data_IF_491599348640
#
_entry.id   IF_491599348640
#
_cell.length_a   1.000
_cell.length_b   1.000
_cell.length_c   1.000
_cell.angle_alpha   90.00
_cell.angle_beta   90.00
_cell.angle_gamma   90.00
#
_symmetry.space_group_name_H-M   'P 1'
#
loop_
_entity.id
_entity.type
_entity.pdbx_description
1 polymer ?
#
# COMPACT_ATOMS: atom_id res chain seq x y z
N UNK A 1 13.81 -37.27 -57.78
CA UNK A 1 14.04 -36.03 -56.56
C UNK A 1 12.54 -35.56 -56.41
N UNK A 2 12.37 -36.01 -55.04
CA UNK A 2 11.40 -34.87 -54.52
C UNK A 2 11.95 -34.14 -53.25
N UNK A 3 11.66 -33.00 -53.65
CA UNK A 3 12.15 -32.09 -52.26
C UNK A 3 11.31 -32.23 -51.19
N UNK A 4 11.90 -31.73 -50.14
CA UNK A 4 11.29 -31.76 -49.08
C UNK A 4 10.10 -30.63 -48.53
N UNK A 5 8.88 -30.34 -48.34
CA UNK A 5 7.93 -29.74 -48.17
C UNK A 5 8.62 -29.03 -46.50
N UNK A 6 9.29 -28.02 -46.48
CA UNK A 6 9.51 -27.39 -44.79
C UNK A 6 8.15 -26.84 -44.64
N UNK A 7 7.80 -27.74 -43.92
CA UNK A 7 6.32 -27.41 -42.75
C UNK A 7 6.69 -26.37 -41.42
N UNK A 8 6.24 -25.29 -42.17
CA UNK A 8 6.45 -24.34 -41.03
C UNK A 8 5.64 -24.79 -39.57
N UNK A 9 6.39 -25.24 -38.70
CA UNK A 9 5.67 -25.48 -37.54
C UNK A 9 5.07 -23.89 -36.75
N UNK A 10 3.59 -23.70 -36.62
CA UNK A 10 2.96 -23.03 -36.09
C UNK A 10 3.82 -22.77 -34.25
N UNK A 11 4.46 -22.12 -34.29
CA UNK A 11 4.69 -21.69 -32.65
C UNK A 11 3.17 -21.44 -31.85
N UNK A 12 2.88 -22.28 -30.63
CA UNK A 12 1.74 -22.08 -30.55
C UNK A 12 1.35 -20.37 -30.22
N UNK A 13 0.84 -20.30 -29.74
CA UNK A 13 0.38 -18.71 -29.46
C UNK A 13 0.23 -18.58 -27.55
N UNK A 14 1.18 -18.14 -26.87
CA UNK A 14 0.94 -18.76 -25.36
C UNK A 14 -0.19 -18.03 -25.14
N UNK A 15 -1.08 -18.83 -24.42
CA UNK A 15 -1.92 -18.96 -23.34
C UNK A 15 -1.49 -17.66 -22.65
N UNK A 16 -1.80 -16.59 -22.01
CA UNK A 16 -1.75 -15.55 -20.76
C UNK A 16 -1.73 -17.23 -19.67
N UNK A 17 -0.96 -17.00 -18.44
CA UNK A 17 -1.30 -17.62 -16.91
C UNK A 17 -2.75 -17.80 -17.01
N UNK A 18 -2.92 -18.79 -16.82
CA UNK A 18 -4.24 -19.01 -15.99
C UNK A 18 -4.93 -18.38 -14.79
N UNK A 19 -5.53 -17.14 -14.78
CA UNK A 19 -5.80 -16.58 -13.65
C UNK A 19 -6.38 -17.39 -13.20
N UNK A 20 -6.10 -17.87 -11.42
CA UNK A 20 -7.58 -18.59 -10.97
C UNK A 20 -8.46 -17.40 -9.88
N UNK A 21 -9.52 -18.36 -10.02
CA UNK A 21 -10.73 -17.18 -9.42
C UNK A 21 -11.58 -17.82 -8.59
N UNK A 22 -11.77 -17.05 -8.01
CA UNK A 22 -12.70 -17.19 -6.65
C UNK A 22 -13.70 -16.65 -6.64
N UNK A 23 -14.96 -16.25 -5.89
CA UNK A 23 -16.14 -15.53 -6.39
C UNK A 23 -15.60 -13.78 -5.85
N UNK A 24 -14.96 -13.64 -5.08
CA UNK A 24 -14.53 -12.68 -4.35
C UNK A 24 -12.92 -11.81 -5.05
N UNK A 25 -11.96 -13.07 -5.22
CA UNK A 25 -10.91 -11.95 -5.41
C UNK A 25 -10.42 -13.33 -6.60
N UNK A 26 -9.36 -12.89 -7.20
CA UNK A 26 -8.37 -12.70 -8.40
C UNK A 26 -7.38 -12.85 -8.17
N UNK A 27 -6.28 -13.69 -8.54
CA UNK A 27 -5.14 -13.65 -8.84
C UNK A 27 -4.43 -13.73 -9.85
N UNK A 28 -3.46 -13.09 -10.20
CA UNK A 28 -2.76 -12.41 -11.62
C UNK A 28 -1.13 -12.44 -10.80
N UNK A 29 -0.51 -13.24 -11.57
CA UNK A 29 1.00 -13.26 -12.12
C UNK A 29 1.82 -13.44 -13.28
N UNK A 30 2.28 -12.34 -13.00
CA UNK A 30 2.70 -11.89 -14.92
C UNK A 30 4.51 -11.82 -14.48
N UNK A 31 5.44 -11.86 -15.57
CA UNK A 31 6.54 -11.63 -15.44
C UNK A 31 6.66 -10.33 -16.48
N UNK A 32 7.35 -9.58 -16.14
CA UNK A 32 8.11 -8.46 -16.77
C UNK A 32 8.43 -9.10 -18.54
N UNK A 33 9.02 -10.19 -18.45
CA UNK A 33 9.39 -10.80 -19.56
C UNK A 33 9.02 -12.41 -19.84
N UNK A 34 8.15 -12.82 -19.99
CA UNK A 34 7.49 -14.02 -20.43
C UNK A 34 8.53 -14.97 -21.39
N UNK A 35 9.40 -14.01 -22.64
CA UNK A 35 10.39 -14.80 -23.08
C UNK A 35 11.81 -13.58 -22.53
N UNK A 36 12.55 -15.08 -22.32
CA UNK A 36 14.26 -14.24 -21.94
C UNK A 36 15.46 -14.84 -23.20
N UNK A 37 16.13 -14.16 -23.12
CA UNK A 37 17.54 -15.02 -24.07
C UNK A 37 18.09 -15.83 -23.58
N UNK A 38 18.34 -17.29 -24.28
CA UNK A 38 19.07 -18.43 -24.10
C UNK A 38 20.47 -18.02 -23.88
N UNK A 39 21.05 -18.81 -23.06
CA UNK A 39 22.43 -19.37 -23.41
C UNK A 39 22.86 -18.00 -21.96
N UNK A 40 22.14 -17.49 -21.21
CA UNK A 40 22.64 -16.70 -19.96
C UNK A 40 21.33 -16.38 -19.09
N UNK A 41 21.71 -16.04 -17.83
CA UNK A 41 20.94 -15.84 -16.64
C UNK A 41 20.52 -14.46 -16.82
N UNK A 42 18.92 -14.45 -16.39
CA UNK A 42 18.86 -13.06 -16.77
C UNK A 42 17.52 -12.63 -15.70
N UNK A 43 17.36 -11.27 -15.58
CA UNK A 43 17.12 -10.72 -14.21
C UNK A 43 15.37 -10.55 -15.38
N UNK A 44 14.74 -10.43 -14.25
CA UNK A 44 13.17 -10.32 -14.33
C UNK A 44 12.27 -9.76 -13.49
N UNK A 45 11.17 -9.05 -13.55
CA UNK A 45 9.85 -8.99 -12.35
C UNK A 45 8.64 -9.85 -12.63
N UNK A 46 8.75 -9.94 -11.85
CA UNK A 46 7.38 -11.09 -11.34
C UNK A 46 6.19 -10.08 -10.63
N UNK A 47 5.27 -9.60 -11.09
CA UNK A 47 3.76 -8.83 -10.38
C UNK A 47 3.32 -10.17 -10.02
N UNK A 48 2.95 -9.92 -8.84
CA UNK A 48 2.18 -11.12 -8.31
C UNK A 48 0.46 -9.74 -7.34
N UNK A 49 -0.73 -9.47 -8.57
CA UNK A 49 -1.61 -9.22 -7.88
C UNK A 49 -2.52 -9.96 -7.67
N UNK A 50 -3.53 -9.42 -6.60
CA UNK A 50 -4.59 -9.91 -6.10
C UNK A 50 -5.67 -9.05 -6.26
N UNK A 51 -6.83 -9.12 -7.02
CA UNK A 51 -7.77 -8.07 -6.95
C UNK A 51 -9.10 -8.98 -6.36
N UNK A 52 -9.26 -7.61 -5.35
CA UNK A 52 -11.20 -7.68 -4.76
C UNK A 52 -12.16 -7.84 -6.02
N UNK A 53 -12.99 -8.08 -6.20
CA UNK A 53 -13.99 -8.14 -6.89
C UNK A 53 -15.39 -7.08 -6.35
N UNK A 54 -15.46 -6.43 -7.35
CA UNK A 54 -16.63 -5.33 -7.14
C UNK A 54 -17.63 -5.43 -6.49
N UNK A 55 -18.25 -5.38 -5.34
CA UNK A 55 -19.09 -5.59 -4.59
C UNK A 55 -20.68 -5.63 -5.07
N UNK A 56 -21.01 -6.29 -5.53
CA UNK A 56 -22.83 -6.07 -6.27
C UNK A 56 -23.70 -5.56 -5.89
N UNK A 57 -23.55 -5.28 -4.16
CA UNK A 57 -24.55 -4.46 -3.17
C UNK A 57 -23.81 -4.16 -2.02
N UNK A 58 -24.50 -2.66 -1.94
CA UNK A 58 -23.75 -2.21 -0.56
C UNK A 58 -24.40 -2.79 0.80
N UNK A 59 -25.27 -3.89 0.82
CA UNK A 59 -25.80 -4.59 1.79
C UNK A 59 -24.60 -5.96 1.88
N UNK A 60 -23.93 -6.24 1.16
CA UNK A 60 -22.79 -7.30 1.18
C UNK A 60 -21.45 -7.36 1.90
N UNK A 61 -21.56 -5.44 1.93
CA UNK A 61 -20.65 -5.45 2.78
C UNK A 61 -20.30 -5.96 4.63
N UNK A 62 -19.00 -6.65 4.67
CA UNK A 62 -18.66 -6.93 6.03
C UNK A 62 -19.33 -5.60 7.13
N UNK A 63 -19.34 -5.88 8.20
CA UNK A 63 -19.34 -4.95 9.35
C UNK A 63 -18.31 -4.45 9.78
N UNK A 64 -18.15 -3.20 10.08
CA UNK A 64 -17.09 -2.35 10.46
C UNK A 64 -17.02 -2.43 12.00
N UNK A 65 -15.81 -2.56 12.60
CA UNK A 65 -15.33 -1.65 14.13
C UNK A 65 -14.21 -1.04 13.54
N UNK A 66 -14.79 -0.03 13.80
CA UNK A 66 -13.80 1.52 14.07
C UNK A 66 -14.13 2.17 15.07
N UNK A 67 -12.07 2.69 15.34
CA UNK A 67 -12.22 3.35 16.51
C UNK A 67 -11.58 4.71 15.55
N UNK A 68 -11.98 5.98 15.79
CA UNK A 68 -11.88 7.24 15.65
C UNK A 68 -10.94 8.16 16.56
N UNK A 69 -9.75 8.19 16.53
CA UNK A 69 -8.78 8.46 17.27
C UNK A 69 -8.51 10.03 16.83
N UNK A 70 -8.96 11.20 17.93
CA UNK A 70 -8.66 12.48 17.10
C UNK A 70 -7.86 12.96 18.08
N UNK A 71 -6.56 13.86 17.66
CA UNK A 71 -5.96 15.14 18.04
C UNK A 71 -6.65 16.17 18.77
N UNK A 72 -6.49 16.51 19.59
CA UNK A 72 -7.21 18.08 20.40
C UNK A 72 -6.10 18.28 21.19
N UNK A 73 -4.46 18.35 20.87
CA UNK A 73 -3.89 18.93 21.40
C UNK A 73 -3.97 20.36 21.06
N UNK A 74 -3.02 21.28 21.69
CA UNK A 74 -3.16 22.76 21.26
C UNK A 74 -2.97 23.55 19.93
N UNK A 75 -2.40 22.81 18.87
CA UNK A 75 -2.51 22.98 17.90
C UNK A 75 -3.61 22.66 17.06
N UNK A 76 -4.83 21.79 17.26
CA UNK A 76 -6.00 21.97 16.77
C UNK A 76 -6.94 22.76 16.76
N UNK A 77 -6.34 23.92 17.83
CA UNK A 77 -7.71 25.07 17.92
C UNK A 77 -7.93 25.81 16.90
N UNK A 78 -9.13 26.10 16.82
CA UNK A 78 -9.88 26.77 15.60
C UNK A 78 -10.58 26.56 14.50
N UNK A 79 -10.31 26.51 13.68
CA UNK A 79 -11.24 25.59 12.22
C UNK A 79 -10.83 23.93 12.01
N UNK A 80 -9.47 23.68 12.88
CA UNK A 80 -9.10 22.50 13.04
C UNK A 80 -9.74 21.27 13.69
N UNK A 81 -10.07 21.60 14.67
CA UNK A 81 -11.03 21.11 15.67
C UNK A 81 -12.18 20.88 15.36
N UNK A 82 -13.00 21.88 14.67
CA UNK A 82 -14.73 22.20 14.32
C UNK A 82 -14.29 21.11 12.84
N UNK A 83 -13.25 21.28 12.11
CA UNK A 83 -13.22 20.34 10.83
C UNK A 83 -13.24 18.79 11.15
N UNK A 84 -12.28 18.61 12.03
CA UNK A 84 -12.28 17.21 12.97
C UNK A 84 -13.86 16.84 13.26
N UNK A 85 -14.48 17.58 13.69
CA UNK A 85 -15.65 17.11 14.29
C UNK A 85 -16.20 16.95 13.52
N UNK A 86 -16.64 17.97 12.46
CA UNK A 86 -17.24 17.68 11.03
C UNK A 86 -16.79 16.27 10.45
N UNK A 87 -15.63 15.85 10.26
CA UNK A 87 -15.28 14.71 9.61
C UNK A 87 -15.67 13.72 10.32
N UNK A 88 -15.24 13.40 11.78
CA UNK A 88 -15.98 12.36 12.56
C UNK A 88 -17.23 12.06 12.76
N UNK A 89 -17.89 13.14 12.63
CA UNK A 89 -19.61 13.15 12.39
C UNK A 89 -20.10 12.35 11.11
N UNK A 90 -19.41 12.84 9.57
CA UNK A 90 -19.42 12.26 8.60
C UNK A 90 -19.26 11.03 8.58
N UNK A 91 -18.67 10.41 8.84
CA UNK A 91 -17.92 9.41 8.97
C UNK A 91 -19.03 8.10 9.69
N UNK A 92 -19.25 8.42 11.00
CA UNK A 92 -20.40 8.27 11.77
C UNK A 92 -21.73 7.70 10.97
N UNK A 93 -21.98 9.09 10.20
CA UNK A 93 -23.38 8.84 9.20
C UNK A 93 -22.99 7.81 8.90
N UNK A 94 -22.01 7.56 8.00
CA UNK A 94 -21.58 6.52 7.08
C UNK A 94 -22.34 4.71 7.67
N UNK A 95 -21.93 4.54 8.73
CA UNK A 95 -21.90 3.43 9.58
C UNK A 95 -23.44 2.70 9.82
N UNK A 96 -23.70 1.85 9.10
CA UNK A 96 -24.50 1.13 9.49
C UNK A 96 -25.26 0.82 11.04
N UNK A 97 -26.16 0.11 11.63
CA UNK A 97 -26.92 -0.23 12.52
C UNK A 97 -25.71 -1.16 13.74
N UNK A 98 -25.52 -2.18 12.63
CA UNK A 98 -24.55 -3.13 13.09
C UNK A 98 -23.22 -3.15 13.01
N UNK A 99 -22.50 -1.76 12.91
CA UNK A 99 -20.84 -1.55 13.28
C UNK A 99 -20.60 -1.26 14.77
N UNK A 100 -19.68 -1.46 14.99
CA UNK A 100 -19.29 -0.68 15.71
C UNK A 100 -17.88 0.12 15.91
N UNK A 101 -18.71 1.58 16.51
CA UNK A 101 -17.75 3.04 16.63
C UNK A 101 -17.45 3.30 17.95
N UNK A 102 -16.14 3.51 18.25
CA UNK A 102 -15.44 4.00 19.38
C UNK A 102 -14.77 5.53 18.98
N UNK A 103 -14.86 6.43 19.44
CA UNK A 103 -14.25 7.98 19.90
C UNK A 103 -13.30 8.57 20.59
N UNK A 104 -12.00 8.13 20.76
CA UNK A 104 -10.86 8.51 21.50
C UNK A 104 -10.47 9.87 21.08
N UNK A 105 -10.27 10.47 22.15
CA UNK A 105 -9.78 12.06 22.03
C UNK A 105 -8.03 11.96 22.83
N UNK A 106 -7.20 12.72 22.26
CA UNK A 106 -5.71 12.54 23.18
C UNK A 106 -5.47 13.92 23.24
N UNK A 107 -4.88 14.14 23.98
CA UNK A 107 -3.41 14.98 24.22
C UNK A 107 -2.76 14.84 24.83
N UNK A 108 -2.34 15.74 25.90
CA UNK A 108 -1.01 14.93 26.96
C UNK A 108 -1.52 13.70 27.49
N UNK A 109 -2.86 13.33 27.74
CA UNK A 109 -3.85 12.29 27.80
C UNK A 109 -4.87 11.78 27.05
N UNK A 110 -5.35 10.73 27.11
CA UNK A 110 -5.94 9.88 26.48
C UNK A 110 -7.42 9.79 26.84
N UNK A 111 -8.69 10.14 26.79
CA UNK A 111 -9.79 10.28 26.93
C UNK A 111 -10.75 9.07 25.59
N UNK A 112 -11.40 8.16 26.41
CA UNK A 112 -12.73 7.59 25.38
C UNK A 112 -13.65 8.93 25.70
N UNK A 113 -13.80 9.55 24.57
CA UNK A 113 -15.36 10.30 24.34
C UNK A 113 -16.57 9.49 24.35
N UNK A 114 -16.73 8.67 23.66
CA UNK A 114 -17.44 7.73 23.19
C UNK A 114 -17.11 6.07 23.05
N UNK A 115 -16.98 5.25 24.20
CA UNK A 115 -16.94 4.06 24.07
C UNK A 115 -17.36 3.10 23.09
N UNK A 116 -16.52 2.13 22.97
CA UNK A 116 -17.22 0.90 21.56
C UNK A 116 -18.04 0.74 22.00
N UNK A 117 -19.07 1.01 20.81
CA UNK A 117 -20.72 0.83 20.70
C UNK A 117 -21.34 0.76 19.40
N UNK A 118 -22.22 -0.11 19.35
CA UNK A 118 -23.28 -0.21 18.05
C UNK A 118 -23.39 0.79 17.42
N UNK A 119 -23.37 1.29 16.48
CA UNK A 119 -24.10 2.76 15.51
C UNK A 119 -25.09 2.91 15.68
N UNK A 120 -26.23 2.86 16.26
CA UNK A 120 -27.51 3.18 16.90
C UNK A 120 -27.97 4.39 17.21
N UNK A 121 -27.65 4.74 18.31
CA UNK A 121 -27.51 5.92 18.69
C UNK A 121 -26.40 7.17 18.22
N UNK A 122 -26.45 7.73 17.11
CA UNK A 122 -25.89 8.45 16.03
C UNK A 122 -25.58 9.53 16.96
N UNK A 123 -27.42 10.28 17.52
CA UNK A 123 -27.08 11.17 18.45
C UNK A 123 -25.98 11.48 19.38
N UNK A 124 -26.21 10.30 20.48
CA UNK A 124 -24.93 10.33 21.61
C UNK A 124 -23.65 10.08 20.98
N UNK A 125 -23.84 9.87 19.88
CA UNK A 125 -22.42 9.87 19.45
C UNK A 125 -21.96 11.05 18.62
N UNK A 126 -22.60 11.71 18.14
CA UNK A 126 -22.63 12.98 17.98
C UNK A 126 -22.21 14.35 19.13
N UNK A 127 -23.09 13.94 20.12
CA UNK A 127 -23.20 14.56 21.47
C UNK A 127 -21.12 14.32 22.09
N UNK A 128 -20.79 13.04 21.73
CA UNK A 128 -19.61 12.90 22.04
C UNK A 128 -18.76 13.29 21.73
N UNK A 129 -18.70 13.43 20.12
CA UNK A 129 -17.71 14.70 19.50
C UNK A 129 -17.68 15.78 19.89
N UNK A 130 -18.91 16.34 19.98
CA UNK A 130 -18.90 17.54 19.66
C UNK A 130 -18.39 18.56 21.35
N UNK A 131 -17.77 17.37 22.44
CA UNK A 131 -17.74 17.76 23.77
C UNK A 131 -15.54 17.62 23.21
N UNK A 132 -15.43 17.67 22.04
CA UNK A 132 -13.89 17.50 22.15
C UNK A 132 -13.10 19.25 22.14
N UNK A 133 -12.34 19.40 22.45
CA UNK A 133 -11.66 21.03 22.58
C UNK A 133 -10.54 20.90 22.57
N UNK A 134 -9.41 21.50 21.93
CA UNK A 134 -8.24 21.60 21.75
C UNK A 134 -7.73 22.05 22.82
N UNK A 135 -6.77 21.69 23.91
CA UNK A 135 -5.89 21.72 25.00
C UNK A 135 -4.94 20.62 24.88
N UNK A 136 -4.24 20.94 25.61
CA UNK A 136 -2.61 20.07 25.77
C UNK A 136 -1.29 19.83 24.75
N UNK A 137 -0.24 18.54 25.21
CA UNK A 137 0.16 18.34 23.87
C UNK A 137 -0.15 17.30 23.39
N UNK A 138 0.76 16.44 23.01
CA UNK A 138 -0.09 15.05 21.76
C UNK A 138 1.05 13.79 21.69
N UNK A 139 -0.09 12.90 22.85
CA UNK A 139 0.30 11.44 23.04
C UNK A 139 -0.18 10.71 21.91
N UNK A 140 0.57 10.30 20.74
CA UNK A 140 -0.03 9.99 19.47
C UNK A 140 0.38 8.46 19.78
N UNK A 141 1.21 8.01 20.42
CA UNK A 141 1.44 6.01 20.62
C UNK A 141 0.15 5.81 21.31
N UNK A 142 0.08 6.62 22.55
CA UNK A 142 -1.45 6.30 23.60
C UNK A 142 -2.59 6.89 22.97
N UNK A 143 -2.84 7.52 22.22
CA UNK A 143 -4.25 7.57 21.49
C UNK A 143 -4.37 6.62 20.43
N UNK A 144 -3.22 6.41 19.51
CA UNK A 144 -3.72 4.25 19.02
C UNK A 144 -3.59 3.26 19.90
N UNK A 145 -2.86 3.25 21.19
CA UNK A 145 -2.85 2.19 21.42
C UNK A 145 -4.33 2.01 22.21
N UNK A 146 -4.90 3.39 22.98
CA UNK A 146 -6.29 3.52 23.35
C UNK A 146 -7.14 3.11 22.41
N UNK A 147 -7.42 3.42 21.29
CA UNK A 147 -8.18 2.98 20.10
C UNK A 147 -8.43 1.67 19.94
N UNK A 148 -7.17 0.80 19.48
CA UNK A 148 -6.54 -0.32 19.75
C UNK A 148 -7.35 -1.13 20.71
N UNK A 149 -7.17 -0.57 22.19
CA UNK A 149 -8.03 -1.13 23.62
C UNK A 149 -9.79 -1.20 23.20
N UNK A 150 -10.36 -0.07 22.27
CA UNK A 150 -11.67 0.12 22.18
C UNK A 150 -12.14 -0.95 21.14
N UNK A 151 -11.22 -1.34 20.39
CA UNK A 151 -11.66 -2.15 19.58
C UNK A 151 -11.44 -3.70 19.85
N UNK A 152 -10.42 -3.79 20.36
CA UNK A 152 -10.37 -5.11 21.60
C UNK A 152 -11.91 -5.89 21.59
N UNK A 153 -12.35 -4.98 22.62
CA UNK A 153 -13.86 -5.01 22.77
C UNK A 153 -14.55 -5.39 22.00
N UNK A 154 -14.74 -5.49 21.13
CA UNK A 154 -15.62 -6.08 19.68
C UNK A 154 -14.70 -6.84 18.74
N UNK A 155 -13.52 -7.00 18.73
CA UNK A 155 -12.92 -7.26 17.77
C UNK A 155 -13.27 -8.88 17.28
N UNK A 156 -13.17 -9.46 16.00
CA UNK A 156 -13.63 -10.10 15.55
C UNK A 156 -13.39 -10.05 13.70
N UNK A 157 -12.48 -11.55 13.32
CA UNK A 157 -11.94 -11.46 11.84
C UNK A 157 -12.90 -11.65 11.20
N UNK A 158 -14.20 -11.56 11.47
CA UNK A 158 -15.09 -11.50 10.01
C UNK A 158 -15.97 -9.73 9.95
N UNK A 159 -14.93 -9.14 10.92
CA UNK A 159 -14.99 -7.84 11.00
C UNK A 159 -14.19 -6.67 10.19
N UNK A 160 -14.09 -5.45 9.90
CA UNK A 160 -13.03 -4.84 9.39
C UNK A 160 -12.44 -3.98 10.59
N UNK A 161 -11.49 -4.53 11.12
CA UNK A 161 -11.19 -3.76 12.69
C UNK A 161 -10.04 -2.79 11.98
N UNK A 162 -10.40 -1.51 12.11
CA UNK A 162 -10.25 -0.45 11.81
C UNK A 162 -9.74 1.05 12.87
N UNK A 163 -8.12 1.45 13.35
CA UNK A 163 -7.95 3.13 13.62
C UNK A 163 -8.13 4.05 12.30
N UNK A 164 -8.69 4.75 12.40
CA UNK A 164 -8.36 5.79 11.75
C UNK A 164 -8.07 7.33 12.70
N UNK A 165 -7.04 7.65 12.41
CA UNK A 165 -6.00 8.61 13.37
C UNK A 165 -6.06 9.77 12.69
N UNK A 166 -6.36 10.93 13.37
CA UNK A 166 -6.07 12.47 12.76
C UNK A 166 -5.33 13.07 13.77
N UNK A 167 -4.42 13.76 13.44
CA UNK A 167 -2.87 14.43 13.93
C UNK A 167 -2.94 15.91 13.17
N UNK A 168 -2.67 16.69 14.25
CA UNK A 168 -1.47 17.81 13.44
C UNK A 168 -0.40 18.03 14.38
N UNK A 169 -0.08 17.50 14.80
CA UNK A 169 0.75 17.56 15.46
C UNK A 169 2.23 16.91 15.65
N UNK A 170 3.15 17.34 16.13
CA UNK A 170 4.60 16.06 16.71
C UNK A 170 4.18 15.61 17.73
N UNK A 171 4.53 14.17 17.82
CA UNK A 171 4.49 13.27 18.79
C UNK A 171 5.02 13.40 19.83
N UNK A 172 4.77 14.76 21.10
CA UNK A 172 5.68 15.30 21.77
C UNK A 172 5.59 14.52 23.66
N UNK A 173 4.86 13.76 23.75
CA UNK A 173 4.44 12.65 24.95
C UNK A 173 4.67 11.34 24.73
N UNK A 174 5.01 10.68 25.74
CA UNK A 174 5.51 9.08 25.48
C UNK A 174 6.51 8.70 24.25
N UNK A 175 6.53 7.24 23.79
CA UNK A 175 7.26 7.10 22.88
C UNK A 175 6.96 7.82 21.28
N UNK A 176 8.09 7.99 21.03
CA UNK A 176 7.51 8.92 20.01
C UNK A 176 8.93 9.11 18.56
N UNK A 177 9.49 7.68 18.85
CA UNK A 177 10.37 7.50 18.28
C UNK A 177 9.53 6.56 16.91
N UNK A 178 10.31 6.64 15.78
CA UNK A 178 9.87 5.88 14.36
C UNK A 178 9.85 4.14 14.78
N UNK A 179 10.57 4.31 15.27
CA UNK A 179 10.72 2.36 15.95
C UNK A 179 9.67 2.21 16.89
N UNK A 180 9.03 2.51 17.67
CA UNK A 180 8.34 2.43 18.77
C UNK A 180 7.06 2.44 17.76
N UNK A 181 6.40 3.88 17.10
CA UNK A 181 5.20 3.34 16.38
C UNK A 181 5.34 2.24 15.29
N UNK A 182 6.46 2.19 14.69
CA UNK A 182 6.50 1.00 14.03
C UNK A 182 6.17 -0.28 14.39
N UNK A 183 6.88 -0.21 15.58
CA UNK A 183 6.49 -1.81 16.27
C UNK A 183 4.94 -1.83 16.82
N UNK A 184 4.55 -0.86 17.17
CA UNK A 184 2.79 -0.68 17.43
C UNK A 184 2.24 -0.87 16.36
N UNK A 185 2.17 -0.57 14.92
CA UNK A 185 1.93 -0.73 13.95
C UNK A 185 1.83 -1.96 13.41
N UNK A 186 2.87 -2.72 13.37
CA UNK A 186 3.25 -4.10 13.24
C UNK A 186 2.92 -4.74 13.76
N UNK A 187 2.70 -4.57 15.41
CA UNK A 187 1.68 -5.72 16.15
C UNK A 187 0.16 -5.28 16.24
N UNK A 188 0.02 -4.64 15.84
CA UNK A 188 -1.90 -4.59 15.34
C UNK A 188 -2.18 -5.01 13.78
N UNK A 189 -1.01 -4.84 13.03
CA UNK A 189 -1.09 -5.94 11.74
C UNK A 189 -1.40 -7.34 12.51
N UNK A 190 -0.32 -7.81 13.12
CA UNK A 190 0.10 -9.41 13.33
C UNK A 190 -1.78 -9.32 14.24
N UNK A 191 -2.28 -8.40 14.73
CA UNK A 191 -3.73 -8.54 15.31
C UNK A 191 -4.95 -8.85 14.19
N UNK A 192 -4.97 -8.36 13.13
CA UNK A 192 -5.84 -7.79 11.85
C UNK A 192 -6.21 -6.63 12.41
N UNK A 193 -5.79 -5.56 12.75
CA UNK A 193 -6.11 -4.72 13.35
C UNK A 193 -5.28 -3.31 12.26
N UNK A 194 -5.66 -2.95 11.43
CA UNK A 194 -5.29 -1.49 10.29
C UNK A 194 -5.17 -0.33 10.87
N UNK A 195 -4.47 0.95 10.88
CA UNK A 195 -4.22 2.15 11.25
C UNK A 195 -3.83 2.92 10.03
N UNK A 196 -5.26 3.84 9.88
CA UNK A 196 -5.13 4.63 8.69
C UNK A 196 -5.19 6.29 9.21
N UNK A 197 -3.87 6.87 9.16
CA UNK A 197 -3.16 8.13 9.40
C UNK A 197 -3.84 9.30 8.36
N UNK A 198 -4.33 10.16 9.18
CA UNK A 198 -4.57 11.58 8.51
C UNK A 198 -3.65 13.35 9.08
N UNK A 199 -2.88 13.09 8.31
CA UNK A 199 -1.80 14.73 9.01
C UNK A 199 -1.94 15.54 8.34
N UNK A 200 -2.89 16.47 9.36
CA UNK A 200 -3.35 17.37 9.17
C UNK A 200 -2.22 18.80 9.46
N UNK A 201 -2.19 19.96 8.30
CA UNK A 201 -1.22 21.00 8.22
C UNK A 201 0.24 20.08 8.05
N UNK A 202 1.05 21.52 8.18
CA UNK A 202 2.30 21.27 7.79
C UNK A 202 3.14 20.84 9.48
N UNK A 203 2.65 20.70 10.35
CA UNK A 203 3.78 20.88 12.02
C UNK A 203 3.40 19.62 12.38
N UNK A 204 2.56 18.60 11.53
CA UNK A 204 2.63 17.20 12.08
C UNK A 204 4.06 16.46 11.89
N UNK A 205 4.60 14.98 12.70
CA UNK A 205 5.52 14.30 12.00
C UNK A 205 4.88 13.34 11.01
N UNK A 206 5.36 13.29 9.81
CA UNK A 206 5.04 12.16 8.60
C UNK A 206 5.55 11.03 8.94
N UNK A 207 7.02 11.27 9.21
CA UNK A 207 7.87 9.75 9.18
C UNK A 207 6.96 8.71 10.71
N UNK A 208 6.56 9.22 11.53
CA UNK A 208 5.98 8.86 12.47
C UNK A 208 4.41 8.09 12.12
N UNK A 209 3.81 9.17 11.53
CA UNK A 209 2.40 8.75 10.64
C UNK A 209 2.34 7.52 9.65
N UNK A 210 3.37 8.00 8.69
CA UNK A 210 3.17 6.89 7.17
C UNK A 210 3.87 5.66 7.88
N UNK A 211 5.01 5.52 8.32
CA UNK A 211 6.01 4.27 9.21
C UNK A 211 4.52 3.45 10.04
N UNK A 212 3.94 4.06 10.67
CA UNK A 212 2.54 3.75 11.97
C UNK A 212 1.65 3.18 10.21
N UNK A 213 0.99 3.60 9.74
CA UNK A 213 0.43 3.13 8.68
C UNK A 213 0.70 2.36 8.29
N UNK A 214 1.66 2.59 7.21
CA UNK A 214 2.52 1.21 6.61
C UNK A 214 2.76 0.02 7.22
N UNK A 215 3.60 -0.07 8.82
CA UNK A 215 3.51 -1.60 9.65
C UNK A 215 2.18 -2.28 9.84
N UNK A 216 0.89 -1.05 9.78
CA UNK A 216 -0.27 -2.08 10.26
C UNK A 216 -1.23 -1.77 8.59
N UNK A 217 -0.39 -1.88 7.44
CA UNK A 217 -0.75 -2.51 6.15
C UNK A 217 -2.61 -0.99 5.82
N UNK A 218 -2.06 -0.15 6.62
CA UNK A 218 -3.39 1.28 6.50
C UNK A 218 -2.96 2.12 5.82
N UNK A 219 -3.16 3.15 5.26
CA UNK A 219 -3.52 4.25 4.94
C UNK A 219 -2.67 5.41 5.30
N UNK A 220 -2.11 6.38 5.04
CA UNK A 220 -1.54 7.82 5.20
C UNK A 220 -2.43 8.55 4.30
N UNK A 221 -2.65 9.39 4.54
CA UNK A 221 -3.48 10.80 3.64
C UNK A 221 -2.65 11.97 4.49
N UNK A 222 -2.19 12.91 3.66
CA UNK A 222 -1.54 13.98 3.98
C UNK A 222 -2.66 15.28 3.62
N UNK A 223 -3.22 16.02 4.61
CA UNK A 223 -4.07 17.37 4.13
C UNK A 223 -3.29 18.34 4.24
N UNK A 224 -4.07 19.47 3.30
CA UNK A 224 -2.84 20.54 3.72
C UNK A 224 -3.95 21.34 4.41
N UNK A 225 -5.05 21.11 4.24
CA UNK A 225 -5.87 22.34 4.77
C UNK A 225 -6.53 21.74 5.21
N UNK A 226 -7.67 22.30 6.45
CA UNK A 226 -8.63 21.56 7.51
C UNK A 226 -10.10 21.65 6.35
N UNK A 227 -10.19 22.63 5.73
CA UNK A 227 -11.35 22.67 4.79
C UNK A 227 -11.81 21.54 4.02
N UNK A 228 -10.72 20.26 3.70
CA UNK A 228 -10.11 19.34 2.92
C UNK A 228 -10.71 18.29 4.10
N UNK A 229 -10.36 18.21 5.17
CA UNK A 229 -10.35 17.15 6.05
C UNK A 229 -11.55 16.03 5.53
N UNK A 230 -13.04 16.98 5.67
CA UNK A 230 -14.10 16.03 5.46
C UNK A 230 -13.84 14.77 4.10
N UNK A 231 -13.32 15.78 2.93
CA UNK A 231 -13.28 14.81 1.89
C UNK A 231 -12.35 13.87 2.25
N UNK A 232 -10.86 13.95 2.64
CA UNK A 232 -10.08 12.83 2.86
C UNK A 232 -10.87 11.87 3.48
N UNK A 233 -11.41 12.48 4.99
CA UNK A 233 -11.85 11.69 5.94
C UNK A 233 -13.10 10.03 5.41
N UNK A 234 -13.62 11.10 4.86
CA UNK A 234 -14.87 10.49 3.92
C UNK A 234 -14.35 9.24 3.15
N UNK A 235 -13.16 9.50 2.15
CA UNK A 235 -12.68 9.06 1.15
C UNK A 235 -11.91 7.39 2.04
N UNK A 236 -11.24 7.75 2.75
CA UNK A 236 -10.59 6.46 3.50
C UNK A 236 -11.35 5.54 4.20
N UNK A 237 -12.68 6.29 4.98
CA UNK A 237 -14.20 5.74 5.43
C UNK A 237 -14.36 4.82 4.49
N UNK A 238 -14.81 5.52 3.25
CA UNK A 238 -15.30 4.62 1.95
C UNK A 238 -14.31 3.49 1.83
N UNK A 239 -13.27 3.57 1.92
CA UNK A 239 -12.41 2.11 1.56
C UNK A 239 -12.70 1.18 2.61
N UNK A 240 -12.51 1.77 3.89
CA UNK A 240 -13.16 0.55 5.19
C UNK A 240 -14.75 0.37 4.92
N UNK A 241 -15.30 0.47 4.56
CA UNK A 241 -16.63 -0.19 4.68
C UNK A 241 -16.68 -1.25 3.27
N UNK A 242 -15.43 -0.70 1.92
CA UNK A 242 -15.62 -2.24 0.69
C UNK A 242 -14.49 -2.85 1.10
N UNK A 243 -13.85 -3.68 2.34
CA UNK A 243 -13.14 -4.26 2.47
C UNK A 243 -13.49 -5.58 2.36
N UNK A 244 -13.16 -6.87 1.12
CA UNK A 244 -13.48 -8.10 1.19
C UNK A 244 -13.06 -9.08 0.96
N UNK A 245 -11.30 -8.59 1.41
CA UNK A 245 -10.54 -9.77 2.21
C UNK A 245 -9.88 -9.35 3.30
N UNK A 246 -9.28 -10.69 4.05
CA UNK A 246 -8.54 -10.46 4.97
C UNK A 246 -7.62 -11.17 5.06
N UNK A 247 -6.35 -10.87 6.23
CA UNK A 247 -5.17 -11.82 6.39
C UNK A 247 -4.43 -12.42 5.25
N UNK A 248 -4.43 -11.20 4.10
CA UNK A 248 -3.79 -12.43 2.82
C UNK A 248 -2.41 -12.32 3.02
N UNK A 249 -2.08 -13.41 2.59
CA UNK A 249 -0.76 -14.26 3.05
C UNK A 249 -0.67 -14.53 1.16
N UNK A 250 0.49 -13.78 0.59
CA UNK A 250 1.16 -14.46 -0.28
C UNK A 250 2.36 -15.09 -0.66
N UNK A 251 2.32 -16.38 -1.00
CA UNK A 251 3.63 -17.01 -1.16
C UNK A 251 3.89 -17.70 -2.53
N UNK A 252 4.99 -17.37 -2.69
CA UNK A 252 5.68 -17.58 -3.98
C UNK A 252 6.86 -18.37 -3.78
N UNK A 253 6.57 -19.71 -4.48
CA UNK A 253 7.86 -20.88 -4.17
C UNK A 253 8.32 -20.76 -5.77
N UNK A 254 9.33 -20.28 -5.69
CA UNK A 254 10.26 -20.18 -6.86
C UNK A 254 11.24 -21.85 -7.25
N UNK A 255 11.13 -21.55 -8.80
CA UNK A 255 11.55 -23.36 -9.33
C UNK A 255 12.46 -23.12 -8.71
N UNK A 256 13.51 -24.66 -8.57
CA UNK A 256 14.86 -24.85 -8.69
C UNK A 256 15.46 -24.22 -9.97
N UNK A 257 16.42 -23.26 -9.28
CA UNK A 257 17.78 -22.43 -9.97
C UNK A 257 17.05 -20.92 -10.20
N UNK A 258 15.22 -20.65 -9.90
CA UNK A 258 15.09 -19.37 -10.18
C UNK A 258 15.44 -18.80 -8.85
N UNK A 259 16.22 -17.88 -8.85
CA UNK A 259 16.93 -17.10 -7.64
C UNK A 259 15.70 -15.64 -6.99
N UNK A 260 15.29 -15.68 -6.09
CA UNK A 260 14.64 -14.35 -5.96
C UNK A 260 15.33 -13.59 -5.19
N UNK A 261 15.66 -12.55 -5.88
CA UNK A 261 16.68 -11.31 -5.34
C UNK A 261 16.38 -10.39 -4.45
N UNK A 262 14.75 -9.41 -4.56
CA UNK A 262 14.32 -8.27 -3.65
C UNK A 262 12.86 -8.44 -4.01
N UNK A 263 12.55 -7.96 -2.69
CA UNK A 263 11.00 -6.99 -3.04
C UNK A 263 11.03 -5.95 -3.53
N UNK A 264 10.08 -5.63 -4.27
CA UNK A 264 10.77 -3.88 -4.35
C UNK A 264 9.23 -3.05 -3.61
N UNK A 265 9.48 -1.66 -2.91
CA UNK A 265 8.75 -1.15 -2.70
C UNK A 265 7.73 -1.98 -1.27
N UNK A 266 7.06 -3.33 -1.16
CA UNK A 266 6.53 -3.49 -0.07
C UNK A 266 7.38 -4.82 0.31
N UNK A 267 7.03 -4.64 2.01
CA UNK A 267 8.33 -5.70 2.75
C UNK A 267 7.52 -6.88 2.27
N UNK A 268 8.41 -7.96 2.82
CA UNK A 268 8.30 -9.38 2.75
C UNK A 268 9.38 -10.45 3.01
N UNK A 269 9.64 -11.84 3.34
CA UNK A 269 10.35 -12.17 4.02
C UNK A 269 10.65 -13.23 2.99
N UNK A 270 12.30 -13.43 2.52
CA UNK A 270 12.87 -14.14 1.66
C UNK A 270 13.26 -15.40 2.19
N UNK A 271 12.56 -16.38 1.96
CA UNK A 271 13.43 -17.81 2.78
C UNK A 271 13.94 -18.99 1.65
N UNK A 272 15.24 -18.80 1.18
CA UNK A 272 15.78 -19.88 0.28
C UNK A 272 15.05 -19.32 -1.24
N UNK A 273 14.10 -20.20 -1.50
CA UNK A 273 13.36 -19.67 -2.92
C UNK A 273 11.63 -19.55 -2.51
N UNK A 274 11.54 -19.62 -1.13
CA UNK A 274 10.11 -19.10 -0.88
C UNK A 274 9.83 -17.72 -0.53
N UNK A 275 9.09 -16.64 -1.42
CA UNK A 275 8.81 -15.86 -0.94
C UNK A 275 7.35 -15.93 0.38
N UNK A 276 7.47 -14.55 1.25
CA UNK A 276 5.88 -14.62 1.69
C UNK A 276 5.81 -13.39 1.95
N UNK A 277 4.60 -12.80 1.85
CA UNK A 277 4.40 -11.50 1.68
C UNK A 277 2.46 -11.29 2.56
N UNK A 278 2.16 -10.48 3.66
CA UNK A 278 1.19 -9.96 4.07
C UNK A 278 0.49 -9.22 3.68
N UNK A 279 -0.76 -8.76 3.65
CA UNK A 279 -1.29 -7.84 3.33
C UNK A 279 -2.38 -8.07 4.36
N UNK A 280 -3.46 -7.38 5.21
CA UNK A 280 -3.96 -7.35 5.95
C UNK A 280 -5.52 -6.74 5.58
N UNK A 281 -5.58 -6.23 4.36
CA UNK A 281 -7.05 -5.89 3.86
C UNK A 281 -6.75 -6.23 2.25
N UNK A 282 -7.95 -6.29 1.63
CA UNK A 282 -8.40 -6.46 -0.07
C UNK A 282 -9.92 -5.33 -0.09
N UNK A 283 -10.31 -4.39 -1.15
CA UNK A 283 -11.07 -3.83 -1.02
C UNK A 283 -11.45 -4.25 -2.35
N UNK A 284 -13.14 -3.94 -2.50
CA UNK A 284 -13.92 -4.32 -3.46
C UNK A 284 -13.11 -3.27 -4.80
N UNK A 285 -13.40 -3.76 -5.78
CA UNK A 285 -12.68 -2.65 -6.91
C UNK A 285 -10.70 -2.61 -6.75
N UNK A 286 -10.30 -3.24 -5.66
CA UNK A 286 -8.55 -2.75 -5.56
C UNK A 286 -7.84 -3.57 -5.84
N UNK A 287 -6.99 -3.48 -6.46
CA UNK A 287 -6.06 -4.51 -6.67
C UNK A 287 -4.74 -4.19 -5.52
N UNK A 288 -4.22 -5.18 -5.13
CA UNK A 288 -3.22 -5.28 -4.29
C UNK A 288 -2.15 -6.30 -4.73
N UNK A 289 -0.50 -5.18 -5.19
CA UNK A 289 0.00 -6.49 -5.59
C UNK A 289 1.44 -6.26 -4.64
N UNK A 290 2.78 -7.61 -5.30
CA UNK A 290 3.58 -7.82 -4.71
C UNK A 290 4.95 -7.71 -6.18
N UNK A 291 5.60 -7.22 -5.78
CA UNK A 291 6.67 -6.75 -7.18
C UNK A 291 8.03 -7.53 -6.66
N UNK A 292 8.20 -8.47 -7.32
CA UNK A 292 9.46 -9.56 -6.81
C UNK A 292 11.00 -9.50 -7.83
N UNK A 293 12.09 -8.92 -7.97
CA UNK A 293 12.97 -8.94 -8.76
C UNK A 293 13.25 -10.70 -8.91
N UNK A 294 13.56 -11.27 -10.18
CA UNK A 294 13.68 -12.91 -9.97
C UNK A 294 15.07 -13.02 -11.25
N UNK A 295 15.71 -13.74 -10.83
CA UNK A 295 17.11 -14.03 -11.78
C UNK A 295 16.26 -15.52 -12.48
N UNK A 296 16.70 -15.53 -13.69
CA UNK A 296 16.19 -17.22 -14.05
C UNK A 296 17.66 -17.44 -14.74
N UNK A 297 17.77 -18.98 -14.52
CA UNK A 297 18.98 -19.80 -15.28
C UNK A 297 19.50 -19.40 -16.65
N UNK A 298 19.61 -20.06 -17.26
CA UNK A 298 19.86 -20.27 -18.37
C UNK A 298 19.58 -21.01 -18.82
N UNK A 299 19.04 -21.19 -19.69
CA UNK A 299 18.33 -22.05 -20.82
C UNK A 299 18.59 -22.08 -21.77
N UNK A 300 18.22 -23.20 -22.72
CA UNK A 300 18.64 -23.06 -24.11
C UNK A 300 16.97 -22.63 -25.15
N UNK A 301 17.46 -22.88 -26.36
CA UNK A 301 16.12 -21.85 -26.97
C UNK A 301 15.08 -23.15 -27.52
N UNK A 302 13.84 -22.38 -27.51
CA UNK A 302 12.74 -23.41 -27.31
C UNK A 302 12.47 -23.37 -25.77
N UNK A 303 13.29 -23.74 -24.85
CA UNK A 303 12.84 -24.28 -23.70
C UNK A 303 11.49 -23.29 -23.04
N UNK A 304 10.60 -24.06 -22.51
CA UNK A 304 9.91 -23.57 -21.37
C UNK A 304 9.83 -24.35 -19.80
N UNK A 305 10.23 -23.41 -18.76
CA UNK A 305 10.52 -23.64 -18.10
C UNK A 305 9.37 -23.01 -16.73
N UNK A 306 9.02 -23.62 -15.62
CA UNK A 306 8.43 -22.89 -14.46
C UNK A 306 9.32 -21.53 -13.85
N UNK A 307 8.80 -20.79 -13.53
CA UNK A 307 9.66 -20.13 -12.85
C UNK A 307 8.99 -19.86 -11.14
N UNK A 308 7.93 -20.15 -11.25
CA UNK A 308 7.46 -19.70 -9.66
C UNK A 308 6.17 -20.45 -9.90
N UNK A 309 5.27 -21.30 -8.67
CA UNK A 309 3.98 -21.47 -7.83
C UNK A 309 3.53 -20.43 -6.94
N UNK A 310 2.58 -19.27 -7.13
CA UNK A 310 2.20 -18.09 -6.32
C UNK A 310 0.77 -18.79 -5.55
N UNK A 311 1.19 -18.64 -4.39
CA UNK A 311 -0.67 -18.67 -3.53
C UNK A 311 -1.23 -17.60 -2.62
N UNK A 312 -2.12 -17.40 -2.71
CA UNK A 312 -2.57 -16.55 -2.17
C UNK A 312 -4.21 -17.08 -1.19
N UNK A 313 -3.77 -16.95 0.23
CA UNK A 313 -4.72 -17.34 1.12
C UNK A 313 -5.11 -16.04 1.74
N UNK A 314 -5.96 -15.72 1.91
CA UNK A 314 -7.22 -15.01 2.54
C UNK A 314 -8.35 -15.13 3.06
N UNK A 315 -8.52 -14.87 4.43
CA UNK A 315 -10.22 -14.62 4.87
C UNK A 315 -11.07 -13.73 4.10
N UNK A 316 -12.13 -14.62 3.91
CA UNK A 316 -13.25 -14.48 2.55
C UNK A 316 -14.28 -13.73 3.71
N UNK A 317 -14.43 -12.15 3.55
CA UNK A 317 -15.57 -11.36 5.00
C UNK A 317 -16.47 -11.55 4.43
N UNK A 318 -17.04 -12.22 3.22
CA UNK A 318 -18.86 -12.21 2.91
C UNK A 318 -19.27 -13.90 2.98
N UNK A 319 -18.16 -14.89 2.41
CA UNK A 319 -18.73 -15.99 2.89
C UNK A 319 -18.13 -16.58 3.99
N UNK A 320 -17.18 -15.84 5.21
CA UNK A 320 -16.58 -16.01 6.83
C UNK A 320 -15.74 -17.68 6.10
N UNK A 321 -15.01 -17.70 5.14
CA UNK A 321 -14.11 -18.80 4.92
C UNK A 321 -13.03 -18.44 4.59
N UNK A 322 -11.98 -19.64 4.82
CA UNK A 322 -10.69 -19.37 4.00
C UNK A 322 -10.66 -19.86 2.64
N UNK A 323 -10.32 -18.58 1.63
CA UNK A 323 -10.33 -19.05 0.67
C UNK A 323 -8.46 -19.03 0.03
N UNK A 324 -8.92 -20.03 -0.91
CA UNK A 324 -7.04 -19.77 -1.35
C UNK A 324 -7.14 -20.08 -3.13
N UNK A 325 -6.58 -19.19 -3.26
CA UNK A 325 -5.70 -19.39 -5.06
C UNK A 325 -4.92 -19.54 -5.63
N UNK A 326 -4.64 -20.17 -6.81
CA UNK A 326 -3.07 -20.79 -7.27
C UNK A 326 -2.79 -20.03 -8.73
N UNK A 327 -1.82 -19.65 -8.62
CA UNK A 327 -1.30 -19.71 -10.13
C UNK A 327 0.66 -20.07 -10.80
N UNK A 328 0.40 -20.60 -11.81
CA UNK A 328 1.81 -21.13 -12.15
C UNK A 328 2.29 -20.43 -13.14
N UNK A 329 3.76 -19.68 -12.69
CA UNK A 329 4.46 -18.91 -13.71
C UNK A 329 5.29 -19.59 -14.46
N UNK A 330 5.41 -19.09 -15.98
CA UNK A 330 6.56 -19.99 -16.50
C UNK A 330 7.29 -18.88 -17.29
N UNK A 331 8.28 -19.21 -18.22
CA UNK A 331 9.45 -18.34 -19.18
C UNK A 331 9.71 -19.07 -20.25
N UNK A 332 9.62 -19.01 -21.34
CA UNK A 332 10.23 -19.10 -22.12
C UNK A 332 11.51 -18.68 -23.03
N UNK A 333 12.39 -19.67 -23.52
CA UNK A 333 14.03 -19.18 -24.21
C UNK A 333 13.92 -18.93 -25.78
N UNK A 334 14.22 -18.04 -25.94
CA UNK A 334 14.57 -17.75 -27.49
C UNK A 334 16.17 -17.08 -27.54
N UNK A 335 16.64 -16.79 -28.99
CA UNK A 335 17.73 -16.42 -29.55
C UNK A 335 17.37 -15.30 -30.17
N UNK A 336 16.19 -14.71 -30.41
CA UNK A 336 15.86 -13.38 -30.96
C UNK A 336 15.68 -12.25 -29.93
N UNK A 337 16.81 -11.49 -29.82
CA UNK A 337 16.68 -10.44 -28.76
C UNK A 337 15.46 -8.97 -29.12
N UNK A 338 14.95 -9.00 -30.58
CA UNK A 338 13.64 -8.73 -30.65
C UNK A 338 12.50 -9.07 -30.28
N UNK A 339 12.41 -10.47 -30.07
CA UNK A 339 10.79 -11.20 -30.13
C UNK A 339 10.97 -11.10 -28.05
N UNK A 340 12.18 -10.88 -27.45
CA UNK A 340 12.19 -10.64 -26.09
C UNK A 340 11.24 -9.09 -26.30
N UNK A 341 12.02 -7.96 -26.93
CA UNK A 341 11.56 -7.03 -26.75
C UNK A 341 9.84 -6.63 -27.21
N UNK A 342 9.42 -6.99 -27.99
CA UNK A 342 7.81 -7.54 -28.29
C UNK A 342 6.97 -8.40 -27.38
N UNK A 343 7.48 -9.21 -26.73
CA UNK A 343 7.30 -10.04 -26.06
C UNK A 343 7.18 -9.71 -24.17
N UNK A 344 7.56 -8.34 -24.41
CA UNK A 344 7.76 -7.73 -23.15
C UNK A 344 6.29 -7.24 -22.63
N UNK A 345 6.00 -7.64 -21.37
CA UNK A 345 5.09 -7.05 -20.52
C UNK A 345 5.64 -5.02 -20.14
N UNK A 346 4.87 -4.50 -21.07
CA UNK A 346 4.92 -3.01 -21.28
C UNK A 346 4.53 -2.67 -19.65
N UNK A 347 3.20 -3.22 -18.95
CA UNK A 347 2.71 -2.90 -17.64
C UNK A 347 3.27 -3.19 -16.50
N UNK A 348 4.30 -4.44 -16.57
CA UNK A 348 4.73 -5.15 -15.45
C UNK A 348 6.05 -4.21 -15.52
N UNK A 349 6.52 -3.50 -16.54
CA UNK A 349 8.64 -3.42 -16.41
C UNK A 349 7.91 -1.54 -15.88
N UNK A 350 6.53 -0.98 -16.59
CA UNK A 350 6.70 -0.13 -15.87
C UNK A 350 6.39 0.47 -14.75
N UNK A 351 5.53 -0.75 -13.94
CA UNK A 351 5.23 -0.82 -12.76
C UNK A 351 6.52 -0.94 -11.75
N UNK A 352 7.62 -1.75 -12.37
CA UNK A 352 8.46 -2.18 -11.74
C UNK A 352 9.63 -0.74 -12.16
N UNK A 353 9.48 0.10 -13.01
CA UNK A 353 10.60 1.18 -13.27
C UNK A 353 10.21 2.11 -11.97
N UNK A 354 8.67 2.40 -12.01
CA UNK A 354 8.19 3.45 -10.94
C UNK A 354 8.87 3.15 -9.66
N UNK A 355 8.54 1.74 -8.98
CA UNK A 355 8.85 1.12 -7.91
C UNK A 355 10.59 1.51 -7.45
N UNK A 356 11.44 1.13 -8.79
CA UNK A 356 12.66 1.40 -8.56
C UNK A 356 12.97 3.18 -8.28
N UNK A 357 12.11 3.85 -8.92
CA UNK A 357 12.68 5.16 -9.10
C UNK A 357 11.93 5.78 -7.74
N UNK A 358 11.10 4.99 -6.87
CA UNK A 358 10.57 5.10 -5.87
C UNK A 358 11.74 5.04 -4.80
N UNK A 359 12.44 4.17 -4.79
CA UNK A 359 13.29 3.49 -3.46
C UNK A 359 14.36 4.89 -4.02
N UNK A 360 15.08 5.20 -5.16
CA UNK A 360 16.03 6.53 -4.91
C UNK A 360 15.53 7.98 -4.58
N UNK A 361 13.99 7.77 -4.60
CA UNK A 361 13.57 9.16 -4.37
C UNK A 361 13.31 9.19 -2.84
N UNK A 362 13.22 7.71 -2.15
CA UNK A 362 13.17 7.86 -1.10
C UNK A 362 14.53 7.96 -0.11
N UNK A 363 15.61 7.55 -1.13
CA UNK A 363 17.19 7.20 -0.20
C UNK A 363 17.29 8.92 -0.56
N UNK A 364 17.08 9.47 -1.30
CA UNK A 364 17.05 11.19 -1.79
C UNK A 364 16.75 11.96 -0.53
N UNK A 365 15.87 11.78 -0.38
CA UNK A 365 14.80 12.42 1.08
C UNK A 365 15.79 12.17 2.46
N UNK A 366 16.35 10.77 2.71
CA UNK A 366 17.23 10.56 3.55
C UNK A 366 18.72 10.88 3.25
N UNK A 367 19.15 11.50 2.64
CA UNK A 367 20.25 11.99 2.14
C UNK A 367 20.24 13.29 2.75
N UNK A 368 19.28 14.20 1.94
CA UNK A 368 18.74 15.55 2.39
C UNK A 368 18.34 15.89 3.81
N UNK A 369 17.64 14.88 4.80
CA UNK A 369 17.02 14.91 5.86
C UNK A 369 19.20 14.64 6.86
N UNK A 370 20.15 14.29 5.93
CA UNK A 370 21.06 13.66 6.61
C UNK A 370 22.26 15.54 6.41
N UNK A 371 21.92 16.01 6.12
CA UNK A 371 22.37 17.61 5.72
C UNK A 371 23.19 17.02 3.82
N UNK A 372 23.04 16.58 3.53
CA UNK A 372 23.87 15.62 2.16
C UNK A 372 22.86 16.06 1.07
N UNK A 373 23.20 17.46 1.08
CA UNK A 373 22.02 17.82 -0.15
C UNK A 373 22.49 17.40 -1.62
N UNK A 374 23.69 17.81 -1.45
CA UNK A 374 23.63 17.58 -3.28
C UNK A 374 24.22 16.13 -3.52
N UNK A 375 24.12 15.42 -2.52
CA UNK A 375 24.16 13.93 -3.09
C UNK A 375 22.76 13.64 -3.06
N UNK A 376 21.68 14.49 -2.69
CA UNK A 376 20.17 13.78 -2.87
C UNK A 376 19.55 14.53 -3.83
N UNK A 377 20.02 16.34 -4.66
CA UNK A 377 20.28 16.70 -5.77
C UNK A 377 20.89 15.95 -7.06
N UNK A 378 21.74 15.29 -6.88
CA UNK A 378 22.19 14.80 -7.93
C UNK A 378 21.71 13.20 -7.86
N UNK A 379 20.80 12.16 -6.94
CA UNK A 379 20.66 11.57 -7.31
C UNK A 379 18.91 11.60 -7.56
N UNK A 380 18.37 12.38 -7.64
CA UNK A 380 17.13 13.00 -8.00
C UNK A 380 17.23 13.05 -9.47
N UNK A 381 18.45 14.16 -10.10
CA UNK A 381 18.76 14.18 -11.48
C UNK A 381 19.09 12.79 -12.21
N UNK A 382 20.00 11.95 -11.57
CA UNK A 382 20.13 10.77 -12.25
C UNK A 382 18.50 9.59 -12.02
N UNK A 383 17.84 10.12 -11.37
CA UNK A 383 17.01 9.11 -11.44
C UNK A 383 16.00 9.67 -12.58
N UNK A 384 15.91 11.20 -12.74
CA UNK A 384 15.40 11.50 -13.87
C UNK A 384 15.16 11.18 -15.47
N UNK A 385 17.17 11.33 -15.45
CA UNK A 385 17.73 10.53 -17.10
C UNK A 385 16.95 9.28 -16.81
N UNK A 386 17.06 8.38 -15.32
CA UNK A 386 17.11 7.13 -16.15
C UNK A 386 15.34 7.48 -16.28
N UNK A 387 14.55 7.45 -15.82
CA UNK A 387 13.00 8.07 -16.21
C UNK A 387 13.00 7.78 -17.38
N UNK A 388 13.53 9.10 -17.91
CA UNK A 388 13.38 9.73 -19.49
C UNK A 388 13.54 8.61 -20.13
N UNK A 389 14.98 8.09 -20.03
CA UNK A 389 15.14 6.71 -21.26
C UNK A 389 13.91 5.95 -21.24
N UNK A 390 13.42 5.48 -19.45
CA UNK A 390 12.40 4.45 -19.65
C UNK A 390 10.88 5.15 -20.32
N UNK A 391 10.89 6.06 -20.29
CA UNK A 391 9.50 7.03 -20.84
C UNK A 391 9.77 6.61 -22.26
N UNK A 392 11.18 7.20 -22.78
CA UNK A 392 11.36 6.72 -24.51
C UNK A 392 11.11 5.34 -24.75
N UNK A 393 11.32 4.25 -24.18
CA UNK A 393 10.96 2.84 -24.51
C UNK A 393 9.42 2.68 -24.32
N UNK A 394 9.27 3.30 -23.19
CA UNK A 394 7.55 2.06 -22.68
C UNK A 394 6.72 3.61 -23.16
N UNK A 395 6.69 4.61 -23.37
CA UNK A 395 5.80 6.12 -23.98
C UNK A 395 4.84 6.30 -22.38
N UNK A 396 4.89 5.52 -21.50
CA UNK A 396 4.15 5.69 -20.49
C UNK A 396 4.18 6.84 -19.79
N UNK A 397 2.62 7.78 -19.40
CA UNK A 397 2.90 8.89 -19.37
C UNK A 397 3.12 9.00 -17.82
N UNK A 398 2.94 8.22 -16.77
CA UNK A 398 3.45 7.91 -15.03
C UNK A 398 4.92 8.36 -15.26
N UNK A 399 5.68 7.53 -16.16
CA UNK A 399 7.03 7.57 -16.05
C UNK A 399 7.55 9.29 -16.36
N UNK A 400 6.95 9.68 -16.61
CA UNK A 400 7.44 11.24 -17.64
C UNK A 400 6.59 12.31 -16.39
N UNK A 401 5.48 11.72 -16.25
CA UNK A 401 5.38 12.56 -14.16
C UNK A 401 6.13 12.19 -13.13
N UNK A 402 6.54 11.34 -13.08
CA UNK A 402 7.52 11.17 -12.47
C UNK A 402 9.09 11.75 -12.49
N UNK A 403 9.43 11.47 -13.64
CA UNK A 403 10.60 12.43 -13.89
C UNK A 403 10.85 13.52 -13.64
N UNK A 404 9.45 14.12 -14.29
CA UNK A 404 9.15 15.95 -13.87
C UNK A 404 9.33 16.35 -12.08
N UNK A 405 8.28 15.46 -11.70
CA UNK A 405 8.43 15.32 -10.21
C UNK A 405 9.79 15.13 -9.37
N UNK A 406 10.66 13.96 -9.90
CA UNK A 406 12.20 14.33 -9.60
C UNK A 406 12.67 15.73 -9.62
N UNK A 407 12.65 16.36 -10.95
CA UNK A 407 13.31 17.33 -11.46
C UNK A 407 12.78 18.56 -10.70
N UNK A 408 11.46 18.65 -10.43
CA UNK A 408 11.12 19.47 -9.61
C UNK A 408 11.59 19.29 -7.87
N UNK A 409 11.75 17.78 -7.40
CA UNK A 409 12.15 17.70 -5.96
C UNK A 409 13.74 17.95 -6.01
N UNK A 410 14.56 17.84 -7.24
CA UNK A 410 15.57 18.44 -7.27
C UNK A 410 16.02 19.88 -6.97
N UNK A 411 14.77 20.02 -7.55
CA UNK A 411 15.26 22.47 -7.48
C UNK A 411 14.85 22.39 -6.32
N UNK A 412 14.02 21.74 -5.43
CA UNK A 412 13.29 21.88 -3.83
C UNK A 412 13.94 21.32 -2.71
N UNK A 413 15.23 21.33 -2.77
CA UNK A 413 15.51 20.82 -1.65
C UNK A 413 16.47 21.33 -0.62
N UNK A 414 16.00 22.81 -0.72
CA UNK A 414 16.24 23.53 -0.07
C UNK A 414 16.04 23.68 1.63
N UNK A 415 16.56 23.66 2.83
CA UNK A 415 16.05 23.83 3.88
C UNK A 415 15.10 24.46 4.46
N UNK A 416 14.90 25.69 3.96
CA UNK A 416 14.01 26.76 4.00
C UNK A 416 12.54 26.58 4.20
N UNK A 417 12.70 25.96 2.60
CA UNK A 417 11.57 25.76 1.83
C UNK A 417 10.90 24.24 1.64
N UNK A 418 11.72 22.96 2.33
CA UNK A 418 11.90 21.69 2.25
C UNK A 418 10.81 21.21 3.19
N UNK A 419 10.45 21.56 3.86
CA UNK A 419 9.23 21.17 5.08
C UNK A 419 7.63 20.87 4.21
N UNK A 420 7.56 21.80 2.93
CA UNK A 420 6.38 21.31 2.60
C UNK A 420 6.49 20.15 1.29
N UNK A 421 7.78 20.47 0.90
CA UNK A 421 7.97 19.58 -0.45
C UNK A 421 8.51 18.10 0.32
N UNK A 422 9.00 17.84 1.47
CA UNK A 422 9.12 16.65 2.03
C UNK A 422 8.15 15.78 2.41
N UNK A 423 6.58 16.72 3.02
CA UNK A 423 6.10 15.68 2.95
C UNK A 423 5.11 15.36 1.51
N UNK A 424 5.35 16.23 0.74
CA UNK A 424 4.80 15.74 -0.30
C UNK A 424 5.19 14.89 -1.05
N UNK A 425 6.81 14.59 -1.09
CA UNK A 425 7.60 13.48 -1.52
C UNK A 425 7.25 11.82 -0.60
N UNK A 426 7.20 11.97 0.86
CA UNK A 426 6.52 11.03 1.78
C UNK A 426 5.55 10.71 1.38
N UNK A 427 4.55 11.36 0.95
CA UNK A 427 2.91 10.99 0.79
C UNK A 427 3.14 10.52 -0.74
N UNK A 428 3.80 11.07 -1.87
CA UNK A 428 4.08 10.16 -2.74
C UNK A 428 4.77 8.32 -3.26
N UNK A 429 6.19 8.89 -1.93
CA UNK A 429 6.51 7.73 -1.49
C UNK A 429 5.69 6.25 -1.51
N UNK A 430 4.90 6.96 -0.42
CA UNK A 430 3.35 5.67 0.53
C UNK A 430 2.65 5.36 -0.68
N UNK A 431 2.27 6.14 -1.48
CA UNK A 431 1.66 5.92 -2.22
C UNK A 431 1.88 4.52 -3.53
N UNK A 432 2.85 4.56 -3.87
CA UNK A 432 4.17 3.60 -4.47
C UNK A 432 4.37 2.51 -3.60
N UNK A 433 4.92 2.23 -2.42
CA UNK A 433 4.95 1.49 -1.51
C UNK A 433 3.84 0.59 -1.14
N UNK A 434 2.33 1.30 -1.08
CA UNK A 434 1.17 0.14 -1.00
C UNK A 434 0.92 -0.34 -1.88
N UNK A 435 1.48 -0.41 -2.96
CA UNK A 435 1.35 -1.32 -4.64
C UNK A 435 0.15 -1.33 -4.61
N UNK A 436 -1.07 -0.56 -4.63
CA UNK A 436 -2.46 -0.81 -4.93
C UNK A 436 -3.02 0.17 -6.07
N UNK A 437 -4.16 -0.57 -6.70
CA UNK A 437 -4.42 0.39 -7.77
C UNK A 437 -6.11 -0.38 -7.44
N UNK A 438 -6.94 0.96 -8.18
CA UNK A 438 -8.43 0.97 -7.68
C UNK A 438 -9.16 0.86 -9.04
#
# INVERSE_FOLDING_TARGET
MRMPLIICALVPLLAPPQAAEARQARLDARLSQPVVLAGQKTKVFLKVGLTGHALEQSSDRAPVNVAIVLDKSGSMAGDKIDQAKRAARMAVDQLSPEDIVSVVAYDSTVRVLVPATRAVDRAMIHAGIDRLHASGNTALFAGVAKGADELRKFFDRNRVNRVVLLSDGLANVGPSSTQALEGLGGALAREGISVTTLGLGLDYNEDLMARLARASDGNHAFVERAADLGRFFSLEFGTVLTVVAQDVTLTIDCAPGVRPIRLLGRDGDIIGQQVIARMNQLSSGQEKFLMLEVELPAGEIGDQRNVARVSASYGNLVTQINDTLLAEVRAAYTGSPAEVERRTDREVMVRAVELVANEQSRLAVLLNDQGRRDEAEQLLQKNAFWLEDNFQRYKAPSLRKLKDDNLEDARNLDPNDYRRQRKVMRKRQMEFDMQQMY
#
